data_IF_147654648986
#
_entry.id   IF_147654648986
#
_cell.length_a   1.000
_cell.length_b   1.000
_cell.length_c   1.000
_cell.angle_alpha   90.00
_cell.angle_beta   90.00
_cell.angle_gamma   90.00
#
_symmetry.space_group_name_H-M   'P 1'
#
loop_
_entity.id
_entity.type
_entity.pdbx_description
1 polymer ?
#
# COMPACT_ATOMS: atom_id res chain seq x y z
N UNK A 1 -8.87 -1.55 8.36
CA UNK A 1 -8.51 -0.32 8.07
C UNK A 1 -9.01 -0.10 6.49
N UNK A 2 -10.53 0.29 6.70
CA UNK A 2 -11.18 0.36 4.99
C UNK A 2 -12.10 1.21 5.33
N UNK A 3 -12.15 2.40 6.07
CA UNK A 3 -13.40 3.59 5.99
C UNK A 3 -12.98 4.38 5.32
N UNK A 4 -13.72 5.13 4.64
CA UNK A 4 -13.29 6.07 3.31
C UNK A 4 -12.82 7.71 3.85
N UNK A 5 -12.56 7.79 5.07
CA UNK A 5 -11.90 8.97 6.00
C UNK A 5 -11.22 8.33 6.85
N UNK A 6 -10.28 7.46 6.11
CA UNK A 6 -8.67 7.34 6.61
C UNK A 6 -7.60 8.44 7.20
N UNK A 7 -7.97 8.83 8.05
CA UNK A 7 -6.81 10.05 7.94
C UNK A 7 -5.17 10.45 7.14
N UNK A 8 -5.49 10.76 6.58
CA UNK A 8 -4.09 11.17 5.81
C UNK A 8 -2.69 10.96 6.68
N UNK A 9 -2.65 10.98 7.90
CA UNK A 9 -1.25 10.67 8.75
C UNK A 9 -1.74 9.16 8.98
N UNK A 10 -2.54 8.24 9.28
CA UNK A 10 -3.17 7.05 8.60
C UNK A 10 -2.16 6.38 7.69
N UNK A 11 -2.71 7.00 6.53
CA UNK A 11 -1.76 6.87 5.57
C UNK A 11 -0.08 6.64 5.33
N UNK A 12 0.09 7.75 6.46
CA UNK A 12 1.91 8.16 5.86
C UNK A 12 2.18 7.02 7.38
N UNK A 13 1.64 7.18 8.24
CA UNK A 13 1.87 6.09 8.83
C UNK A 13 2.36 4.62 8.86
N UNK A 14 0.99 4.05 7.97
CA UNK A 14 0.77 2.63 7.12
C UNK A 14 2.21 2.52 6.28
N UNK A 15 2.47 4.04 5.29
CA UNK A 15 3.40 3.73 4.55
C UNK A 15 4.54 3.51 4.49
N UNK A 16 5.34 4.40 6.06
CA UNK A 16 6.33 4.27 6.77
C UNK A 16 6.20 3.13 7.09
N UNK A 17 5.26 2.59 7.94
CA UNK A 17 5.46 1.01 8.40
C UNK A 17 5.61 -0.23 7.34
N UNK A 18 5.33 -0.17 6.14
CA UNK A 18 5.60 -0.71 5.36
C UNK A 18 6.85 -0.45 4.25
N UNK A 19 7.66 0.50 4.24
CA UNK A 19 8.34 0.77 3.07
C UNK A 19 9.10 2.04 4.32
N UNK A 20 10.02 1.37 5.30
CA UNK A 20 10.25 2.31 6.02
C UNK A 20 11.52 3.80 5.97
N UNK A 21 12.12 2.82 4.21
CA UNK A 21 12.71 4.40 3.55
C UNK A 21 12.03 5.08 2.57
N UNK A 22 11.17 5.02 2.29
CA UNK A 22 10.38 5.66 1.71
C UNK A 22 10.28 7.47 1.99
N UNK A 23 10.71 8.18 1.55
CA UNK A 23 10.72 9.52 1.64
C UNK A 23 9.41 10.38 0.50
N UNK A 24 8.73 11.06 1.41
CA UNK A 24 7.72 11.86 0.71
C UNK A 24 6.89 13.29 1.33
N UNK A 25 6.78 14.30 1.04
CA UNK A 25 6.84 15.84 1.39
C UNK A 25 4.81 15.85 1.15
N UNK A 26 4.41 14.76 0.66
CA UNK A 26 2.84 15.61 0.53
C UNK A 26 1.95 14.54 0.93
N UNK A 27 0.81 14.83 0.85
CA UNK A 27 -0.49 13.85 1.32
C UNK A 27 -0.67 12.57 0.03
N UNK A 28 -0.98 13.42 -1.19
CA UNK A 28 -0.64 12.95 -2.12
C UNK A 28 -0.02 11.81 -2.97
N UNK A 29 1.81 12.36 -2.27
CA UNK A 29 2.90 11.05 -2.36
C UNK A 29 2.75 10.14 -1.87
N UNK A 30 2.30 10.27 -0.88
CA UNK A 30 1.76 9.45 0.39
C UNK A 30 0.65 8.40 -0.31
N UNK A 31 -0.57 9.10 -1.04
CA UNK A 31 -1.17 7.97 -1.38
C UNK A 31 -1.21 7.33 -2.51
N UNK A 32 -0.22 8.00 -3.11
CA UNK A 32 0.25 7.07 -4.88
C UNK A 32 1.02 6.13 -4.52
N UNK A 33 1.65 6.49 -3.33
CA UNK A 33 2.52 5.67 -2.88
C UNK A 33 1.99 4.19 -2.04
N UNK A 34 1.10 4.21 -1.44
CA UNK A 34 -0.01 3.21 -0.38
C UNK A 34 -0.63 2.63 -2.04
N UNK A 35 -1.41 3.23 -3.42
CA UNK A 35 -2.21 2.25 -3.92
C UNK A 35 -0.80 1.75 -4.97
N UNK A 36 0.80 1.90 -4.90
CA UNK A 36 1.61 1.31 -5.83
C UNK A 36 1.41 0.34 -4.72
N UNK A 37 1.80 0.23 -3.27
CA UNK A 37 1.57 -1.24 -2.45
C UNK A 37 0.59 -2.03 -2.52
N UNK A 38 -0.31 -1.62 -2.65
CA UNK A 38 -1.38 -1.93 -3.07
C UNK A 38 -1.48 -2.95 -4.25
N UNK A 39 -1.34 -2.42 -4.95
CA UNK A 39 -1.09 -2.96 -6.50
C UNK A 39 -0.30 -4.39 -6.58
N UNK A 40 1.05 -3.61 -6.18
CA UNK A 40 2.24 -5.02 -5.80
C UNK A 40 1.90 -5.93 -5.15
N UNK A 41 1.51 -5.67 -4.28
CA UNK A 41 0.91 -7.27 -2.92
C UNK A 41 -0.32 -8.07 -3.33
N UNK A 42 -1.52 -7.30 -4.69
CA UNK A 42 -2.27 -7.70 -5.39
C UNK A 42 -2.25 -8.63 -6.58
N UNK A 43 -1.29 -7.55 -6.88
CA UNK A 43 -0.66 -9.09 -7.91
C UNK A 43 -0.01 -10.48 -7.97
N UNK A 44 0.81 -9.69 -6.60
CA UNK A 44 1.69 -11.07 -5.99
C UNK A 44 0.49 -12.35 -5.70
N UNK A 45 -0.57 -11.82 -4.60
CA UNK A 45 -1.59 -12.32 -4.69
C UNK A 45 -2.14 -13.20 -5.49
N UNK A 46 -2.72 -12.81 -6.86
CA UNK A 46 -3.18 -13.19 -7.82
C UNK A 46 -2.09 -14.66 -8.45
N UNK A 47 -0.45 -13.97 -8.22
CA UNK A 47 0.34 -15.24 -9.21
C UNK A 47 0.79 -16.21 -8.21
N UNK A 48 -0.07 -16.03 -6.89
CA UNK A 48 0.54 -16.95 -5.52
C UNK A 48 -0.37 -17.69 -5.75
N UNK A 49 -2.00 -17.46 -5.81
CA UNK A 49 -3.08 -18.33 -6.10
C UNK A 49 -2.83 -19.49 -7.62
N UNK A 50 -2.85 -18.71 -8.36
CA UNK A 50 -2.46 -19.67 -9.74
C UNK A 50 -1.76 -20.76 -9.22
N UNK A 51 -0.59 -20.41 -9.00
CA UNK A 51 1.06 -21.46 -8.46
C UNK A 51 0.57 -22.40 -7.67
N UNK A 52 -0.72 -21.94 -6.75
CA UNK A 52 -1.27 -23.43 -5.69
C UNK A 52 -2.24 -23.69 -6.30
N UNK A 53 -2.65 -23.76 -7.21
CA UNK A 53 -3.80 -24.18 -8.05
C UNK A 53 -3.37 -25.47 -9.04
N UNK A 54 -1.74 -25.39 -9.00
CA UNK A 54 -1.55 -26.34 -10.28
C UNK A 54 -0.76 -27.27 -9.18
#
# INVERSE_FOLDING_TARGET
IGVGHGDKKQIHMMVKVLMPKATFDTDDAADALAIAICHAHHRQSVVYRLAALG
#
